data_IF_246979340385
#
_entry.id   IF_246979340385
#
_cell.length_a   1.000
_cell.length_b   1.000
_cell.length_c   1.000
_cell.angle_alpha   90.00
_cell.angle_beta   90.00
_cell.angle_gamma   90.00
#
_symmetry.space_group_name_H-M   'P 1'
#
loop_
_entity.id
_entity.type
_entity.pdbx_description
1 polymer ?
#
# COMPACT_ATOMS: atom_id res chain seq x y z
N UNK A 1 28.89 -1.53 -6.43
CA UNK A 1 28.58 -2.40 -5.90
C UNK A 1 26.64 -1.94 -5.89
N UNK A 2 26.38 -2.06 -6.20
CA UNK A 2 24.59 -1.71 -6.19
C UNK A 2 24.15 -2.46 -5.16
N UNK A 3 24.18 -1.74 -3.84
CA UNK A 3 23.47 -2.52 -2.45
C UNK A 3 22.20 -3.16 -2.54
N UNK A 4 22.39 -4.36 -2.24
CA UNK A 4 21.20 -5.17 -2.80
C UNK A 4 20.10 -4.83 -1.45
N UNK A 5 18.86 -5.05 -2.62
CA UNK A 5 17.70 -4.08 -1.64
C UNK A 5 17.26 -4.68 -0.97
N UNK A 6 17.27 -3.75 0.49
CA UNK A 6 16.87 -4.43 2.00
C UNK A 6 15.58 -5.97 1.97
N UNK A 7 16.01 -6.97 2.56
CA UNK A 7 14.59 -7.46 2.27
C UNK A 7 14.06 -7.29 4.04
N UNK A 8 13.21 -8.78 4.42
CA UNK A 8 13.43 -9.28 5.98
C UNK A 8 14.29 -9.20 6.70
N UNK A 9 14.38 -8.80 7.82
CA UNK A 9 15.54 -8.84 8.66
C UNK A 9 16.18 -10.07 8.97
N UNK A 10 17.39 -10.36 9.23
CA UNK A 10 18.18 -11.76 9.38
C UNK A 10 18.86 -11.52 10.50
N UNK A 11 19.49 -12.56 11.67
CA UNK A 11 20.39 -11.92 12.53
C UNK A 11 22.00 -11.27 11.73
N UNK A 12 22.83 -10.44 12.40
CA UNK A 12 23.85 -9.94 11.42
C UNK A 12 23.18 -9.01 10.80
N UNK A 13 22.39 -8.53 10.53
CA UNK A 13 21.73 -7.48 9.14
C UNK A 13 22.44 -6.32 9.26
N UNK A 14 23.07 -5.65 8.17
CA UNK A 14 22.98 -4.19 7.88
C UNK A 14 22.45 -3.41 8.05
N UNK A 15 22.83 -1.77 8.83
CA UNK A 15 21.60 -0.86 8.97
C UNK A 15 21.38 -0.06 7.44
N UNK A 16 20.30 -0.19 7.16
CA UNK A 16 20.12 0.46 5.87
C UNK A 16 19.13 2.02 6.15
N UNK A 17 19.23 2.79 4.89
CA UNK A 17 18.42 4.41 5.03
C UNK A 17 16.89 4.09 4.65
N UNK A 18 16.37 4.15 5.04
CA UNK A 18 14.96 4.10 5.14
C UNK A 18 14.55 4.86 3.86
N UNK A 19 14.63 6.11 3.79
CA UNK A 19 14.67 6.77 2.66
C UNK A 19 15.19 6.54 1.43
N UNK A 20 16.18 5.96 1.44
CA UNK A 20 16.52 5.48 0.27
C UNK A 20 16.22 4.15 -0.58
N UNK A 21 15.72 3.54 0.69
CA UNK A 21 14.60 1.80 0.73
C UNK A 21 13.06 2.91 0.06
N UNK A 22 12.62 3.75 0.22
CA UNK A 22 11.29 4.49 -0.02
C UNK A 22 11.28 4.69 -1.05
N UNK A 23 12.52 5.85 -1.83
CA UNK A 23 12.81 5.87 -3.17
C UNK A 23 13.25 4.84 -4.20
N UNK A 24 13.68 3.97 -3.69
CA UNK A 24 13.72 2.56 -4.30
C UNK A 24 12.61 1.52 -4.65
N UNK A 25 11.75 1.83 -3.47
CA UNK A 25 10.54 0.93 -3.73
C UNK A 25 9.48 1.55 -4.04
N UNK A 26 8.92 2.95 -4.24
CA UNK A 26 8.33 3.90 -5.14
C UNK A 26 8.62 3.59 -6.57
N UNK A 27 10.02 3.61 -7.06
CA UNK A 27 10.57 2.93 -8.38
C UNK A 27 9.85 1.70 -8.80
N UNK A 28 9.99 1.14 -7.85
CA UNK A 28 8.86 -0.47 -8.01
C UNK A 28 7.54 -0.58 -8.14
N UNK A 29 6.87 0.06 -7.32
CA UNK A 29 5.66 0.01 -6.97
C UNK A 29 4.57 0.93 -7.81
N UNK A 30 5.20 1.89 -8.18
CA UNK A 30 4.63 2.87 -9.24
C UNK A 30 4.52 2.91 -10.31
N UNK A 31 4.00 2.95 -11.03
CA UNK A 31 3.86 3.41 -12.70
C UNK A 31 2.96 4.60 -13.06
N UNK A 32 3.25 5.88 -13.63
CA UNK A 32 2.38 6.59 -13.99
C UNK A 32 1.40 6.93 -12.93
N UNK A 33 0.06 6.65 -13.16
CA UNK A 33 -1.21 6.64 -12.24
C UNK A 33 -1.40 6.01 -11.37
N UNK A 34 -0.29 4.78 -11.76
CA UNK A 34 -1.03 3.47 -11.38
C UNK A 34 0.02 2.33 -9.78
N UNK A 35 -0.19 1.70 -9.11
CA UNK A 35 0.47 1.16 -7.94
C UNK A 35 0.00 -0.03 -8.11
N UNK A 36 1.01 -1.31 -6.96
CA UNK A 36 0.99 -2.31 -7.03
C UNK A 36 -0.01 -2.24 -5.58
N UNK A 37 -0.86 -3.65 -5.82
CA UNK A 37 -1.70 -4.15 -4.95
C UNK A 37 -1.72 -5.39 -4.63
N UNK A 38 -1.71 -6.21 -4.04
CA UNK A 38 -1.84 -7.56 -3.84
C UNK A 38 -3.32 -8.26 -3.92
N UNK A 39 -4.24 -7.49 -3.02
CA UNK A 39 -5.37 -7.96 -3.24
C UNK A 39 -6.62 -6.83 -2.59
N UNK A 40 -7.89 -6.46 -3.12
CA UNK A 40 -8.75 -6.10 -2.23
C UNK A 40 -10.03 -6.95 -1.90
N UNK A 41 -9.96 -6.85 -0.42
CA UNK A 41 -11.06 -7.65 0.03
C UNK A 41 -11.52 -6.17 1.52
N UNK A 42 -12.73 -6.92 1.82
CA UNK A 42 -13.33 -7.04 2.97
C UNK A 42 -13.22 -7.61 4.43
N UNK A 43 -12.79 -6.78 5.40
CA UNK A 43 -12.40 -7.12 6.90
C UNK A 43 -13.39 -6.56 8.18
N UNK A 44 -13.66 -7.22 9.24
CA UNK A 44 -14.35 -6.54 9.99
C UNK A 44 -13.88 -5.35 11.37
N UNK A 45 -12.76 -5.10 10.69
CA UNK A 45 -11.99 -3.91 11.24
C UNK A 45 -12.54 -2.48 11.16
N UNK A 46 -12.65 -1.53 11.98
CA UNK A 46 -13.55 -0.46 12.06
C UNK A 46 -14.86 -0.76 11.91
N UNK A 47 -15.56 -1.81 12.20
CA UNK A 47 -16.85 -2.28 12.07
C UNK A 47 -17.39 -2.58 10.60
N UNK A 48 -16.29 -2.74 9.94
CA UNK A 48 -16.41 -3.26 8.22
C UNK A 48 -16.13 -2.45 7.11
N UNK A 49 -14.64 -2.64 7.16
CA UNK A 49 -14.21 -2.02 5.37
C UNK A 49 -13.74 -2.71 4.46
N UNK A 50 -13.68 -2.14 3.30
CA UNK A 50 -13.04 -2.59 2.05
C UNK A 50 -11.90 -1.77 2.01
N UNK A 51 -10.70 -2.51 1.98
CA UNK A 51 -9.40 -2.26 2.24
C UNK A 51 -8.16 -2.83 0.63
N UNK A 52 -7.85 -2.03 0.15
CA UNK A 52 -6.61 -1.88 -0.35
C UNK A 52 -5.51 -2.56 -0.04
N UNK A 53 -4.59 -3.62 -0.41
CA UNK A 53 -3.25 -3.88 0.48
C UNK A 53 -2.42 -3.70 -0.65
N UNK A 54 -2.00 -2.60 -0.78
CA UNK A 54 -0.77 -2.23 -1.30
C UNK A 54 0.79 -2.89 -0.74
N UNK A 55 1.58 -2.89 -2.08
CA UNK A 55 3.03 -3.54 -2.13
C UNK A 55 3.71 -2.61 -1.30
N UNK A 56 4.89 -3.26 -1.20
CA UNK A 56 5.91 -2.38 -0.49
C UNK A 56 6.34 -1.39 0.30
N UNK A 57 7.23 -1.29 1.42
CA UNK A 57 7.03 -0.37 2.51
C UNK A 57 8.47 -0.16 2.64
N UNK A 58 8.86 1.57 3.26
CA UNK A 58 10.70 1.38 3.35
C UNK A 58 10.73 0.47 4.86
N UNK A 59 10.67 0.04 5.60
CA UNK A 59 10.65 -0.25 6.86
C UNK A 59 10.51 -1.83 7.00
N UNK A 60 11.70 -2.25 7.99
CA UNK A 60 11.77 -4.26 7.81
C UNK A 60 11.61 -3.81 9.00
N UNK A 61 9.83 -4.00 9.52
CA UNK A 61 10.01 -3.80 10.84
C UNK A 61 9.81 -5.37 11.41
N UNK A 62 10.63 -6.00 12.15
CA UNK A 62 10.62 -7.30 12.89
C UNK A 62 9.10 -8.17 12.87
N UNK A 63 8.72 -7.30 14.00
CA UNK A 63 6.85 -7.68 13.98
C UNK A 63 6.43 -7.43 12.80
N UNK A 64 6.47 -6.89 11.40
CA UNK A 64 5.17 -6.91 10.54
C UNK A 64 4.86 -8.24 10.21
N UNK A 65 3.20 -7.93 9.96
CA UNK A 65 2.17 -8.56 9.64
C UNK A 65 2.10 -8.79 8.05
N UNK A 66 2.34 -7.84 7.27
CA UNK A 66 2.37 -7.68 6.07
C UNK A 66 3.03 -8.83 5.34
N UNK A 67 2.36 -9.59 4.47
CA UNK A 67 2.99 -10.60 3.24
C UNK A 67 4.35 -10.38 3.14
N UNK A 68 5.00 -11.44 2.14
CA UNK A 68 6.13 -11.01 1.38
C UNK A 68 6.49 -9.57 0.43
N UNK A 69 4.78 -9.73 0.14
CA UNK A 69 4.38 -8.13 -0.76
C UNK A 69 5.78 -7.09 -0.24
N UNK A 70 5.96 -7.22 0.89
CA UNK A 70 6.43 -6.21 1.78
C UNK A 70 7.67 -6.26 1.57
N UNK A 71 8.73 -7.18 1.38
CA UNK A 71 9.98 -7.33 0.99
C UNK A 71 10.22 -7.68 -0.28
N UNK A 72 9.55 -7.86 -1.04
CA UNK A 72 9.72 -8.66 -2.52
C UNK A 72 8.82 -7.63 -3.48
N UNK A 73 8.74 -6.57 -3.35
CA UNK A 73 7.60 -5.69 -3.92
C UNK A 73 7.81 -5.41 -5.71
N UNK A 74 8.75 -6.97 -6.55
CA UNK A 74 9.26 -6.63 -7.98
C UNK A 74 8.35 -7.94 -8.27
N UNK A 75 8.13 -9.11 -7.68
CA UNK A 75 7.67 -10.01 -7.59
C UNK A 75 6.23 -10.31 -7.07
N UNK A 76 5.52 -9.47 -6.50
CA UNK A 76 4.68 -9.46 -5.78
C UNK A 76 3.38 -8.47 -6.61
N UNK A 77 1.86 -8.63 -6.30
CA UNK A 77 0.91 -8.10 -6.89
C UNK A 77 0.55 -7.30 -8.34
N UNK A 78 0.03 -6.65 -8.67
CA UNK A 78 -0.52 -6.48 -9.60
C UNK A 78 -0.94 -4.89 -9.82
N UNK A 79 -0.15 -3.71 -10.77
CA UNK A 79 -0.33 -2.68 -11.09
C UNK A 79 -1.77 -2.16 -11.01
N UNK A 80 -2.51 -1.72 -10.57
CA UNK A 80 -4.10 -0.69 -10.60
C UNK A 80 -4.03 0.50 -11.34
N UNK A 81 -4.58 1.25 -11.66
CA UNK A 81 -4.69 2.70 -11.88
C UNK A 81 -5.57 3.17 -10.54
N UNK A 82 -4.83 4.57 -10.33
CA UNK A 82 -6.30 5.32 -9.50
C UNK A 82 -7.59 4.97 -9.57
N UNK A 83 -8.35 4.96 -10.82
CA UNK A 83 -9.77 4.56 -11.03
C UNK A 83 -10.26 3.12 -10.76
N UNK A 84 -9.28 2.13 -11.07
CA UNK A 84 -9.51 0.95 -10.71
C UNK A 84 -9.21 0.38 -9.15
N UNK A 85 -8.43 0.88 -8.54
CA UNK A 85 -8.54 1.11 -7.14
C UNK A 85 -9.69 1.50 -6.27
N UNK A 86 -10.30 2.81 -7.22
CA UNK A 86 -11.13 3.10 -6.49
C UNK A 86 -12.63 2.58 -6.75
N UNK A 87 -12.48 2.27 -8.07
CA UNK A 87 -13.66 1.07 -8.38
C UNK A 87 -13.58 -0.44 -7.05
N UNK A 88 -12.18 -0.96 -7.55
CA UNK A 88 -12.15 -2.00 -6.23
C UNK A 88 -12.57 -1.77 -5.03
N UNK A 89 -12.11 -0.74 -4.44
CA UNK A 89 -12.74 -0.29 -3.44
C UNK A 89 -13.98 0.08 -2.58
N UNK A 90 -14.82 1.09 -3.80
CA UNK A 90 -16.16 1.06 -3.44
C UNK A 90 -16.64 0.04 -4.06
N UNK A 91 -16.70 -0.94 -4.81
CA UNK A 91 -17.44 -2.20 -5.91
C UNK A 91 -17.26 -3.03 -4.18
N UNK A 92 -16.25 -3.52 -3.43
CA UNK A 92 -16.19 -4.05 -2.10
C UNK A 92 -17.18 -3.84 -1.35
N UNK A 93 -17.20 -2.55 -1.22
CA UNK A 93 -17.55 -1.89 -0.06
C UNK A 93 -19.75 -1.89 0.26
N UNK A 94 -19.93 -1.55 -1.66
CA UNK A 94 -21.11 -1.46 -2.05
C UNK A 94 -21.75 -2.73 -1.48
N UNK A 95 -20.99 -3.99 -1.95
CA UNK A 95 -21.15 -5.68 -2.44
C UNK A 95 -21.46 -6.06 -0.53
N UNK A 96 -20.60 -5.54 0.19
CA UNK A 96 -20.81 -5.82 1.91
C UNK A 96 -21.17 -4.82 2.32
N UNK A 97 -22.20 -4.34 1.96
CA UNK A 97 -22.92 -2.80 2.69
C UNK A 97 -21.87 -2.49 3.73
N UNK A 98 -20.77 -1.72 3.54
CA UNK A 98 -20.07 -0.61 4.46
C UNK A 98 -19.89 0.38 4.02
N UNK A 99 -19.83 1.26 4.87
CA UNK A 99 -19.55 2.80 4.34
C UNK A 99 -17.90 3.64 4.70
N UNK A 100 -16.82 2.55 4.80
CA UNK A 100 -15.78 2.88 5.02
C UNK A 100 -14.70 1.93 3.59
N UNK A 101 -13.72 2.57 3.31
CA UNK A 101 -12.86 1.82 2.67
C UNK A 101 -11.34 2.43 3.27
N UNK A 102 -10.38 1.56 3.07
CA UNK A 102 -8.95 2.17 3.27
C UNK A 102 -8.22 1.66 2.43
N UNK A 103 -6.61 2.02 2.62
CA UNK A 103 -5.12 1.61 2.02
C UNK A 103 -4.55 1.13 3.04
N UNK A 104 -4.14 -0.07 2.76
CA UNK A 104 -3.21 -0.46 3.88
C UNK A 104 -2.12 -1.33 3.49
N UNK A 105 -1.60 -2.15 4.29
CA UNK A 105 -0.63 -3.83 4.32
C UNK A 105 0.74 -2.50 4.08
N UNK A 106 1.82 -2.26 2.68
CA UNK A 106 2.80 -1.64 2.71
C UNK A 106 3.16 -0.35 3.47
N UNK A 107 3.78 0.63 2.33
CA UNK A 107 3.60 1.97 3.02
C UNK A 107 2.67 2.72 1.99
N UNK A 108 1.44 2.78 2.12
CA UNK A 108 0.75 3.61 1.04
C UNK A 108 1.12 4.66 0.40
N UNK A 109 1.46 5.56 1.60
CA UNK A 109 2.47 7.57 1.16
C UNK A 109 3.63 7.07 0.22
N UNK A 110 4.25 5.72 -0.16
CA UNK A 110 5.37 5.82 -1.06
C UNK A 110 4.90 6.00 -2.98
N UNK A 111 3.63 6.09 -3.01
CA UNK A 111 2.76 6.40 -4.51
C UNK A 111 2.08 7.56 -4.18
N UNK A 112 2.80 8.81 -3.95
CA UNK A 112 1.79 10.13 -3.47
C UNK A 112 0.74 10.40 -4.36
N UNK A 113 1.06 10.44 -5.62
CA UNK A 113 0.14 11.11 -6.81
C UNK A 113 -0.99 9.83 -6.86
N UNK A 114 -0.55 8.63 -6.80
CA UNK A 114 -1.77 7.82 -6.87
C UNK A 114 -2.86 7.73 -5.57
N UNK A 115 -2.15 7.89 -4.74
CA UNK A 115 -3.07 7.87 -3.29
C UNK A 115 -3.73 9.32 -3.00
N UNK A 116 -2.91 10.31 -3.64
CA UNK A 116 -4.29 11.65 -3.85
C UNK A 116 -4.87 11.48 -5.22
N UNK A 117 -5.22 10.79 -6.33
CA UNK A 117 -5.79 10.65 -7.24
C UNK A 117 -6.91 9.89 -6.53
N UNK A 118 -6.49 8.24 -5.87
CA UNK A 118 -7.57 7.72 -5.62
C UNK A 118 -8.86 8.39 -4.25
N UNK A 119 -8.18 9.26 -3.30
CA UNK A 119 -8.56 9.91 -2.92
C UNK A 119 -9.65 10.93 -3.52
N UNK A 120 -9.82 11.59 -4.38
CA UNK A 120 -10.44 12.64 -5.23
C UNK A 120 -11.21 12.13 -6.27
N UNK A 121 -11.33 11.10 -5.92
CA UNK A 121 -12.50 9.72 -6.63
C UNK A 121 -13.18 9.36 -5.71
N UNK A 122 -12.59 9.21 -4.39
CA UNK A 122 -13.64 8.43 -3.37
C UNK A 122 -14.32 9.70 -2.79
N UNK A 123 -13.81 10.87 -2.57
CA UNK A 123 -14.44 12.23 -1.86
C UNK A 123 -15.90 12.01 -2.03
N UNK A 124 -16.00 12.69 -3.50
CA UNK A 124 -17.58 12.49 -3.90
C UNK A 124 -18.27 11.58 -3.58
N UNK A 125 -18.00 10.45 -3.23
CA UNK A 125 -19.39 9.17 -3.14
C UNK A 125 -19.18 9.12 -1.69
N UNK A 126 -18.79 10.14 -0.42
CA UNK A 126 -19.51 10.03 1.03
C UNK A 126 -18.98 8.33 1.58
N UNK A 127 -17.98 7.73 1.06
CA UNK A 127 -17.49 6.96 2.03
C UNK A 127 -16.33 7.68 2.59
N UNK A 128 -16.41 6.78 4.01
CA UNK A 128 -15.20 7.31 5.35
C UNK A 128 -14.04 6.43 4.26
N UNK A 129 -12.71 7.41 4.44
CA UNK A 129 -11.45 7.14 3.95
C UNK A 129 -10.41 6.81 4.78
N UNK A 130 -10.00 5.97 5.26
CA UNK A 130 -8.90 5.38 6.20
C UNK A 130 -7.75 5.10 5.88
N UNK A 131 -6.67 6.19 5.84
CA UNK A 131 -5.21 5.58 5.34
C UNK A 131 -4.47 4.98 6.54
N UNK A 132 -3.62 3.82 6.25
CA UNK A 132 -2.92 3.03 7.14
C UNK A 132 -1.45 3.51 6.94
N UNK A 133 -0.48 4.01 7.65
CA UNK A 133 0.73 4.56 7.07
C UNK A 133 1.58 4.48 8.37
N UNK A 134 3.22 4.64 8.16
CA UNK A 134 3.83 4.32 9.24
C UNK A 134 4.11 5.62 9.62
N UNK A 135 3.88 6.88 8.87
CA UNK A 135 4.04 8.20 9.40
C UNK A 135 5.49 8.60 8.80
N UNK A 136 6.15 7.92 8.40
CA UNK A 136 7.40 8.79 7.40
C UNK A 136 6.66 9.49 7.02
N UNK A 137 7.39 10.90 6.79
CA UNK A 137 7.55 12.07 5.91
C UNK A 137 8.09 11.65 4.62
N UNK A 138 8.08 11.22 3.47
CA UNK A 138 8.28 10.86 2.37
C UNK A 138 8.22 11.67 1.24
#
# INVERSE_FOLDING_TARGET
>A
MMEEYPRFLREGFTPFDPLEVARRTEEIVSREDSRKYTSFYCTGVYGGISTGYAVGCCLRCIFCWVDPSRDYPESQGEFYTAEETARELLGNARRRQVDRVRISGGEPTLCKEHLLAVLDLIEPTGYGFILETNGIPI
#
